data_IF_640104212951
#
_entry.id   IF_640104212951
#
_cell.length_a   1.000
_cell.length_b   1.000
_cell.length_c   1.000
_cell.angle_alpha   90.00
_cell.angle_beta   90.00
_cell.angle_gamma   90.00
#
_symmetry.space_group_name_H-M   'P 1'
#
loop_
_entity.id
_entity.type
_entity.pdbx_description
1 polymer ?
#
# COMPACT_ATOMS: atom_id res chain seq x y z
N UNK A 1 4.55 11.11 -8.44
CA UNK A 1 3.38 11.06 -8.34
C UNK A 1 2.50 9.66 -9.71
N UNK A 2 2.42 9.73 -10.65
CA UNK A 2 1.96 8.50 -11.68
C UNK A 2 2.57 7.47 -11.27
N UNK A 3 3.75 7.38 -11.52
CA UNK A 3 4.31 6.14 -11.50
C UNK A 3 4.13 4.99 -10.27
N UNK A 4 4.04 5.48 -9.30
CA UNK A 4 3.24 4.41 -7.82
C UNK A 4 1.94 4.22 -7.87
N UNK A 5 1.41 5.20 -8.62
CA UNK A 5 -0.14 4.58 -8.51
C UNK A 5 -0.18 3.75 -9.67
N UNK A 6 0.51 3.87 -10.98
CA UNK A 6 0.12 2.85 -12.02
C UNK A 6 1.07 1.28 -11.10
N UNK A 7 1.54 1.72 -10.66
CA UNK A 7 2.12 0.56 -9.88
C UNK A 7 1.11 -0.56 -8.98
N UNK A 8 1.07 0.09 -8.40
CA UNK A 8 -0.39 -0.38 -7.19
C UNK A 8 -1.80 -0.82 -7.93
N UNK A 9 -1.99 -0.10 -9.07
CA UNK A 9 -3.20 0.00 -10.01
C UNK A 9 -2.96 -1.33 -10.69
N UNK A 10 -1.78 -1.76 -11.32
CA UNK A 10 -1.67 -2.80 -11.89
C UNK A 10 -1.41 -3.95 -10.67
N UNK A 11 -0.88 -4.10 -9.97
CA UNK A 11 -0.81 -5.21 -8.98
C UNK A 11 -2.11 -5.47 -8.74
N UNK A 12 -2.98 -4.70 -8.32
CA UNK A 12 -4.45 -4.96 -7.74
C UNK A 12 -5.00 -5.90 -8.73
N UNK A 13 -4.78 -4.91 -9.87
CA UNK A 13 -5.63 -5.83 -11.57
C UNK A 13 -5.09 -7.54 -11.62
N UNK A 14 -3.48 -7.82 -11.38
CA UNK A 14 -3.22 -8.88 -11.63
C UNK A 14 -3.61 -9.84 -10.30
N UNK A 15 -3.77 -9.20 -9.23
CA UNK A 15 -3.87 -10.12 -8.32
C UNK A 15 -5.90 -10.58 -8.45
N UNK A 16 -6.65 -9.79 -8.79
CA UNK A 16 -8.12 -9.94 -9.29
C UNK A 16 -8.07 -11.15 -10.44
N UNK A 17 -7.24 -11.03 -11.93
CA UNK A 17 -7.00 -11.62 -12.78
C UNK A 17 -6.67 -12.88 -12.22
N UNK A 18 -5.31 -13.31 -11.46
CA UNK A 18 -5.47 -14.67 -10.35
C UNK A 18 -5.95 -15.19 -9.47
N UNK A 19 -7.20 -14.05 -9.14
CA UNK A 19 -8.51 -14.80 -8.56
C UNK A 19 -9.41 -15.28 -9.08
N UNK A 20 -9.47 -15.45 -10.58
CA UNK A 20 -9.93 -15.50 -11.90
C UNK A 20 -11.13 -14.50 -11.63
N UNK A 21 -10.89 -13.05 -11.16
CA UNK A 21 -12.33 -12.20 -11.51
C UNK A 21 -11.97 -11.76 -12.89
N UNK A 22 -12.69 -12.32 -13.78
CA UNK A 22 -11.99 -11.86 -15.06
C UNK A 22 -14.07 -11.29 -15.85
N UNK A 23 -14.78 -11.53 -15.55
CA UNK A 23 -16.30 -11.27 -16.39
C UNK A 23 -16.85 -10.38 -14.92
N UNK A 24 -16.50 -9.38 -14.10
CA UNK A 24 -17.37 -8.69 -13.29
C UNK A 24 -17.30 -7.02 -14.07
N UNK A 25 -18.40 -6.76 -14.33
CA UNK A 25 -18.91 -5.36 -14.72
C UNK A 25 -17.70 -4.43 -14.50
N UNK A 26 -17.68 -3.41 -15.58
CA UNK A 26 -16.40 -2.16 -15.14
C UNK A 26 -16.54 -1.74 -13.47
N UNK A 27 -17.95 -1.50 -13.20
CA UNK A 27 -18.30 -0.76 -12.44
C UNK A 27 -17.56 -1.44 -10.80
N UNK A 28 -17.78 -2.28 -11.08
CA UNK A 28 -17.86 -3.47 -9.91
C UNK A 28 -15.75 -4.09 -9.89
N UNK A 29 -15.33 -4.06 -11.32
CA UNK A 29 -13.91 -4.15 -11.21
C UNK A 29 -13.04 -3.27 -10.77
N UNK A 30 -13.60 -1.98 -11.11
CA UNK A 30 -13.18 -0.30 -9.94
C UNK A 30 -13.11 -0.41 -9.04
N UNK A 31 -14.23 -0.67 -8.44
CA UNK A 31 -14.88 -0.63 -7.14
C UNK A 31 -13.87 -1.66 -6.17
N UNK A 32 -14.15 -2.92 -7.05
CA UNK A 32 -12.62 -4.00 -6.04
C UNK A 32 -11.12 -3.55 -6.33
N UNK A 33 -10.99 -3.05 -7.44
CA UNK A 33 -9.44 -2.90 -7.52
C UNK A 33 -9.29 -0.88 -6.05
N UNK A 34 -10.49 -0.47 -6.21
CA UNK A 34 -9.97 0.77 -5.16
C UNK A 34 -9.87 -0.29 -4.03
N UNK A 35 -11.09 -0.64 -3.48
CA UNK A 35 -11.20 -1.60 -2.28
C UNK A 35 -9.70 -2.61 -2.19
N UNK A 36 -8.95 -3.21 -2.84
CA UNK A 36 -7.59 -3.64 -2.98
C UNK A 36 -6.89 -2.88 -2.59
N UNK A 37 -6.49 -1.71 -3.42
CA UNK A 37 -5.71 -0.17 -3.53
C UNK A 37 -5.88 0.13 -1.96
N UNK A 38 -6.74 0.23 -1.57
CA UNK A 38 -7.24 1.37 -0.20
C UNK A 38 -6.56 0.16 0.91
N UNK A 39 -6.54 -1.61 0.86
CA UNK A 39 -5.83 -2.01 1.55
C UNK A 39 -5.09 -2.33 1.81
N UNK A 40 -4.32 -2.24 0.68
CA UNK A 40 -2.69 -2.57 0.61
C UNK A 40 -2.10 -1.04 0.92
N UNK A 41 -2.74 0.01 0.44
CA UNK A 41 -1.94 1.21 1.33
C UNK A 41 -1.69 1.21 2.49
N UNK A 42 -3.34 1.13 3.32
CA UNK A 42 -3.64 0.67 4.76
C UNK A 42 -2.57 -0.43 5.43
N UNK A 43 -2.42 -1.35 4.64
CA UNK A 43 -1.77 -2.66 5.07
C UNK A 43 -0.43 -2.48 4.79
N UNK A 44 0.14 -1.67 4.34
CA UNK A 44 1.68 -0.93 4.33
C UNK A 44 1.90 0.46 5.01
N UNK A 45 1.13 0.97 5.12
CA UNK A 45 1.25 1.88 6.44
C UNK A 45 1.34 1.76 7.57
N UNK A 46 0.23 0.68 8.00
CA UNK A 46 0.62 -0.13 8.67
C UNK A 46 1.91 -0.84 9.79
N UNK A 47 2.16 -1.83 8.59
CA UNK A 47 3.85 -2.44 8.01
C UNK A 47 4.75 -1.07 8.39
N UNK A 48 4.48 -0.09 8.04
CA UNK A 48 5.50 0.91 8.45
C UNK A 48 5.69 1.70 9.64
N UNK A 49 4.16 1.66 10.04
CA UNK A 49 4.19 2.16 11.30
C UNK A 49 4.98 1.01 12.38
N UNK A 50 4.45 -0.30 12.26
CA UNK A 50 5.12 -1.33 13.14
C UNK A 50 6.15 -1.33 13.09
N UNK A 51 6.95 -0.58 12.11
CA UNK A 51 8.69 -1.01 12.00
C UNK A 51 9.00 0.79 12.20
N UNK A 52 8.18 1.79 12.68
CA UNK A 52 8.53 3.02 13.08
C UNK A 52 9.20 2.80 13.97
N UNK A 53 9.94 3.62 14.98
CA UNK A 53 9.64 4.18 16.17
C UNK A 53 8.84 4.81 17.01
N UNK A 54 7.93 4.52 18.19
CA UNK A 54 7.24 5.45 18.41
C UNK A 54 7.25 6.86 18.82
N UNK A 55 8.32 7.14 19.12
CA UNK A 55 8.85 8.54 19.37
C UNK A 55 8.93 9.33 18.20
N UNK A 56 8.46 8.68 16.70
CA UNK A 56 8.58 9.19 15.50
C UNK A 56 7.14 9.63 14.82
N UNK A 57 6.10 8.24 15.41
CA UNK A 57 5.28 8.66 15.23
C UNK A 57 4.25 10.01 15.10
N UNK A 58 4.07 10.76 16.25
CA UNK A 58 3.99 12.22 16.48
C UNK A 58 4.07 12.88 15.20
N UNK A 59 5.63 12.98 14.76
CA UNK A 59 5.65 13.78 13.77
C UNK A 59 5.54 13.21 12.43
N UNK A 60 5.22 11.51 12.29
CA UNK A 60 4.97 11.21 10.80
C UNK A 60 3.16 11.71 10.77
N UNK A 61 2.70 11.36 11.70
CA UNK A 61 1.14 12.00 11.71
C UNK A 61 1.17 13.21 11.74
N UNK A 62 1.62 14.13 11.87
CA UNK A 62 1.78 15.57 11.57
C UNK A 62 1.84 15.86 10.19
N UNK A 63 3.13 15.11 9.13
CA UNK A 63 3.33 15.50 8.18
C UNK A 63 2.63 14.41 7.00
N UNK A 64 1.69 13.56 7.90
CA UNK A 64 0.56 12.64 6.80
C UNK A 64 -0.79 13.72 7.02
N UNK A 65 -0.93 14.61 7.96
CA UNK A 65 -2.10 15.38 7.99
C UNK A 65 -1.84 16.76 7.50
N UNK A 66 -0.39 16.75 6.80
CA UNK A 66 0.15 18.43 5.88
C UNK A 66 -0.14 18.23 4.91
N UNK A 67 -0.50 16.66 4.29
CA UNK A 67 -0.57 16.02 3.09
C UNK A 67 0.63 16.35 2.01
N UNK A 68 2.13 16.70 2.83
CA UNK A 68 3.02 16.94 2.24
C UNK A 68 3.94 15.55 1.76
N UNK A 69 3.73 14.69 0.62
CA UNK A 69 4.22 13.72 0.35
C UNK A 69 5.14 13.16 0.00
N UNK A 70 5.83 14.42 -0.35
CA UNK A 70 7.83 14.41 -0.23
C UNK A 70 8.19 14.25 0.97
N UNK A 71 8.06 14.88 1.55
CA UNK A 71 8.03 15.09 3.10
C UNK A 71 8.38 13.99 4.41
N UNK A 72 6.85 13.24 3.72
CA UNK A 72 6.28 12.53 4.66
C UNK A 72 7.49 10.80 3.73
N UNK A 73 7.52 10.57 2.75
CA UNK A 73 7.94 9.64 1.78
C UNK A 73 9.82 10.00 2.36
N UNK A 74 10.26 11.07 2.23
CA UNK A 74 11.76 11.16 2.88
C UNK A 74 12.07 11.06 4.51
N UNK A 75 10.78 11.04 5.15
CA UNK A 75 11.19 11.13 6.76
C UNK A 75 10.65 9.41 6.83
N UNK A 76 10.11 8.75 6.05
CA UNK A 76 9.50 7.18 6.29
C UNK A 76 10.94 6.69 5.62
N UNK A 77 11.68 7.06 4.47
CA UNK A 77 12.93 6.42 3.86
C UNK A 77 14.74 6.87 5.34
N UNK A 78 13.90 7.86 6.10
CA UNK A 78 15.27 8.16 6.71
C UNK A 78 15.13 7.10 8.05
N UNK A 79 14.14 6.98 8.41
CA UNK A 79 13.46 6.57 9.91
C UNK A 79 13.36 4.79 9.44
N UNK A 80 12.89 4.66 8.83
CA UNK A 80 12.33 3.58 8.52
C UNK A 80 13.39 2.40 7.48
N UNK A 81 14.26 1.71 8.62
CA UNK A 81 15.80 0.97 7.52
C UNK A 81 14.92 -0.06 6.81
N UNK A 82 15.01 -0.76 6.19
CA UNK A 82 14.77 -1.51 4.81
C UNK A 82 12.79 -1.09 4.11
N UNK A 83 12.62 0.06 4.26
CA UNK A 83 11.32 -0.02 3.97
C UNK A 83 10.90 -0.12 2.13
N UNK A 84 11.70 -0.12 1.77
CA UNK A 84 11.60 -1.10 0.18
C UNK A 84 11.28 -2.75 0.39
N UNK A 85 12.05 -3.04 1.21
CA UNK A 85 11.65 -5.02 2.09
C UNK A 85 10.40 -4.91 2.82
N UNK A 86 10.16 -3.74 3.48
CA UNK A 86 8.83 -3.49 4.87
C UNK A 86 7.67 -3.87 3.16
N UNK A 87 7.71 -2.52 2.39
CA UNK A 87 6.54 -2.56 1.67
C UNK A 87 6.23 -4.25 1.12
N UNK A 88 7.63 -4.39 -0.06
CA UNK A 88 7.33 -5.71 -0.56
C UNK A 88 7.02 -6.99 0.42
N UNK A 89 7.45 -6.94 1.68
CA UNK A 89 6.97 -8.15 2.25
C UNK A 89 5.61 -7.75 2.30
N UNK A 90 4.94 -6.30 3.05
CA UNK A 90 3.43 -6.15 3.08
C UNK A 90 2.63 -6.64 1.81
N UNK A 91 3.03 -6.13 0.78
CA UNK A 91 2.20 -6.83 -0.70
C UNK A 91 2.48 -8.13 -0.89
N UNK A 92 3.58 -9.15 -0.55
CA UNK A 92 3.67 -10.75 -0.65
C UNK A 92 3.25 -11.07 -0.16
N UNK A 93 2.73 -10.82 1.51
CA UNK A 93 1.78 -11.11 2.56
C UNK A 93 0.28 -10.61 2.14
N UNK A 94 0.06 -9.42 1.71
CA UNK A 94 -1.39 -9.48 1.08
C UNK A 94 -2.01 -10.45 -0.04
N UNK A 95 -1.08 -10.39 -0.95
CA UNK A 95 -1.24 -11.51 -1.59
C UNK A 95 -1.64 -12.69 -1.39
N UNK A 96 -0.72 -13.23 -0.68
CA UNK A 96 -0.94 -14.80 -0.32
C UNK A 96 -2.62 -14.91 0.84
N UNK A 97 -2.73 -13.73 1.63
CA UNK A 97 -3.64 -13.73 2.03
C UNK A 97 -4.81 -13.26 1.27
N UNK A 98 -5.26 -12.83 -0.12
CA UNK A 98 -5.89 -12.42 -0.54
C UNK A 98 -6.46 -13.82 -1.66
N UNK A 99 -5.22 -14.24 -2.54
CA UNK A 99 -5.03 -15.70 -2.82
C UNK A 99 -4.90 -16.82 -2.43
N UNK A 100 -4.57 -16.88 -1.06
CA UNK A 100 -5.31 -18.14 -0.67
C UNK A 100 -5.76 -18.13 0.64
N UNK A 101 -6.80 -18.05 1.01
CA UNK A 101 -7.33 -17.51 2.13
C UNK A 101 -7.93 -18.73 3.36
#
# INVERSE_FOLDING_TARGET
>A
MAQELETLDAYVGRLLEEKGIKDVGDEVLEQLKKDLRDRVEDRINAATLEHMPPQNLEEFESLLDSGDDNKLQAFIREHVADLDQVIAGALVQFRNVYLNP
#
